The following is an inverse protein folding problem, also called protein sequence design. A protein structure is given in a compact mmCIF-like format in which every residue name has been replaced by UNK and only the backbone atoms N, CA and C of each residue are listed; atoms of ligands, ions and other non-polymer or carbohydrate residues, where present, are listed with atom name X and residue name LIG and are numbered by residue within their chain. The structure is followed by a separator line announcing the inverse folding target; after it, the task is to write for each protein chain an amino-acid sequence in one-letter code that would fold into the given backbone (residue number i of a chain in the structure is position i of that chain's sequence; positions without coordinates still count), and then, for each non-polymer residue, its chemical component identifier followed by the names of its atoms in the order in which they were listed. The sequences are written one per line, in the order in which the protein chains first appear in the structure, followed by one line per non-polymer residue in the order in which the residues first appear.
data_IF_014682061435
#
_entry.id   IF_014682061435
#
_cell.length_a   1.000
_cell.length_b   1.000
_cell.length_c   1.000
_cell.angle_alpha   90.00
_cell.angle_beta   90.00
_cell.angle_gamma   90.00
#
_symmetry.space_group_name_H-M   'P 1'
#
loop_
_entity.id
_entity.type
_entity.pdbx_description
1 polymer ?
#
# COMPACT_ATOMS: atom_id res chain seq x y z
N UNK A 1 -14.37 46.31 -21.81
CA UNK A 1 -13.78 45.04 -22.43
C UNK A 1 -14.97 44.29 -22.63
N UNK A 2 -15.17 44.04 -24.04
CA UNK A 2 -16.27 42.98 -24.04
C UNK A 2 -16.07 41.77 -24.01
N UNK A 3 -16.78 40.89 -23.08
CA UNK A 3 -17.37 39.74 -22.71
C UNK A 3 -17.43 38.77 -24.15
N UNK A 4 -16.63 38.35 -24.96
CA UNK A 4 -17.12 37.48 -25.73
C UNK A 4 -17.89 36.46 -24.94
N UNK A 5 -19.27 36.83 -24.68
CA UNK A 5 -20.42 35.93 -24.67
C UNK A 5 -20.15 34.67 -25.31
N UNK A 6 -19.20 33.20 -24.95
CA UNK A 6 -19.69 32.02 -25.72
C UNK A 6 -20.99 32.14 -26.46
N UNK A 7 -20.99 32.09 -27.74
CA UNK A 7 -22.46 31.65 -28.39
C UNK A 7 -22.74 30.20 -27.89
N UNK A 8 -23.82 30.05 -27.01
CA UNK A 8 -24.77 28.74 -26.31
C UNK A 8 -25.17 28.45 -27.14
N UNK A 9 -25.15 27.06 -27.50
CA UNK A 9 -25.43 26.21 -28.00
C UNK A 9 -27.39 26.09 -28.05
N UNK A 10 -28.02 26.55 -29.24
CA UNK A 10 -29.80 26.14 -28.54
C UNK A 10 -30.23 25.08 -27.92
N UNK A 11 -29.41 23.84 -28.14
CA UNK A 11 -30.00 22.89 -27.28
C UNK A 11 -29.58 22.85 -25.87
N UNK A 12 -28.20 23.74 -25.48
CA UNK A 12 -28.15 23.76 -24.58
C UNK A 12 -28.81 24.70 -23.72
N UNK A 13 -29.37 25.87 -24.03
CA UNK A 13 -30.81 26.54 -23.62
C UNK A 13 -31.38 25.93 -23.53
N UNK A 14 -31.92 24.67 -23.15
CA UNK A 14 -33.01 23.96 -23.29
C UNK A 14 -32.70 22.93 -21.96
N UNK A 15 -31.48 22.84 -22.03
CA UNK A 15 -30.94 22.12 -20.45
C UNK A 15 -30.69 20.52 -21.47
N UNK A 16 -30.51 20.30 -22.62
CA UNK A 16 -30.49 19.38 -23.44
C UNK A 16 -28.83 18.70 -23.62
N UNK A 17 -28.83 17.50 -22.85
CA UNK A 17 -27.33 17.37 -23.29
C UNK A 17 -26.87 16.59 -24.97
N UNK A 18 -25.67 16.69 -24.87
CA UNK A 18 -25.58 16.46 -26.64
C UNK A 18 -25.66 14.75 -27.01
N UNK A 19 -25.78 14.16 -25.56
CA UNK A 19 -26.21 12.67 -25.79
C UNK A 19 -27.51 12.36 -26.41
N UNK A 20 -28.51 13.48 -25.41
CA UNK A 20 -29.85 13.19 -25.77
C UNK A 20 -30.41 13.46 -27.34
N UNK A 21 -29.66 14.63 -27.73
CA UNK A 21 -29.81 15.34 -29.06
C UNK A 21 -29.37 14.06 -29.89
N UNK A 22 -27.99 13.58 -29.84
CA UNK A 22 -27.82 12.24 -30.54
C UNK A 22 -28.99 10.44 -30.51
N UNK A 23 -29.43 10.22 -29.56
CA UNK A 23 -30.29 9.86 -29.51
C UNK A 23 -31.46 9.66 -29.95
N UNK A 24 -32.37 10.93 -30.14
CA UNK A 24 -33.73 11.27 -29.88
C UNK A 24 -33.74 11.22 -31.82
N UNK A 25 -34.95 10.55 -32.40
CA UNK A 25 -35.31 11.22 -33.74
C UNK A 25 -35.58 12.83 -34.00
N UNK A 26 -35.46 13.33 -34.76
CA UNK A 26 -36.00 14.90 -35.20
C UNK A 26 -37.45 15.17 -34.61
N UNK A 27 -37.83 14.24 -35.31
CA UNK A 27 -39.56 14.71 -34.57
C UNK A 27 -39.77 14.67 -33.03
N UNK A 28 -39.24 13.88 -32.25
CA UNK A 28 -39.69 13.84 -30.85
C UNK A 28 -38.23 14.38 -30.58
N UNK A 29 -37.10 14.72 -30.66
CA UNK A 29 -36.44 15.96 -30.05
C UNK A 29 -37.45 17.17 -30.35
N UNK A 30 -38.00 16.84 -31.44
CA UNK A 30 -38.58 19.05 -31.62
C UNK A 30 -39.72 18.79 -30.61
N UNK A 31 -40.61 17.57 -30.23
CA UNK A 31 -41.29 17.64 -29.11
C UNK A 31 -41.31 17.74 -28.20
N UNK A 32 -39.83 17.21 -27.40
CA UNK A 32 -39.24 17.59 -26.56
C UNK A 32 -39.40 18.96 -26.19
N UNK A 33 -38.79 19.94 -27.50
CA UNK A 33 -38.54 21.19 -27.10
C UNK A 33 -39.34 22.15 -27.13
N UNK A 34 -40.52 21.65 -27.77
CA UNK A 34 -41.95 21.95 -27.66
C UNK A 34 -42.20 22.19 -26.11
N UNK A 35 -42.28 20.91 -25.65
CA UNK A 35 -42.83 20.57 -24.21
C UNK A 35 -41.84 21.95 -23.44
N UNK A 36 -40.58 21.69 -23.32
CA UNK A 36 -39.39 22.33 -22.45
C UNK A 36 -39.70 23.61 -22.73
N UNK A 37 -40.03 23.97 -23.88
CA UNK A 37 -39.94 25.70 -24.54
C UNK A 37 -41.91 25.68 -23.57
N UNK A 38 -42.61 25.18 -23.77
CA UNK A 38 -43.55 25.67 -23.05
C UNK A 38 -43.83 25.67 -21.13
N UNK A 39 -42.96 24.86 -21.12
CA UNK A 39 -42.73 24.78 -19.47
C UNK A 39 -41.55 26.21 -18.99
N UNK A 40 -40.75 26.66 -19.81
CA UNK A 40 -40.02 28.01 -19.39
C UNK A 40 -40.12 29.00 -19.72
N UNK A 41 -41.37 29.32 -20.81
CA UNK A 41 -42.47 30.49 -20.79
C UNK A 41 -43.15 30.55 -19.90
N UNK A 42 -44.20 29.40 -19.02
CA UNK A 42 -44.83 29.41 -17.86
C UNK A 42 -43.66 29.95 -16.67
N UNK A 43 -42.62 29.63 -16.71
CA UNK A 43 -41.71 29.94 -15.42
C UNK A 43 -40.81 31.10 -15.66
N UNK A 44 -40.33 31.54 -16.69
CA UNK A 44 -39.85 33.05 -16.75
C UNK A 44 -40.54 34.31 -18.02
N UNK A 45 -42.26 33.95 -17.85
CA UNK A 45 -42.23 34.98 -18.65
C UNK A 45 -42.41 36.68 -17.35
N UNK A 46 -42.25 37.50 -18.58
CA UNK A 46 -42.06 38.86 -18.09
C UNK A 46 -43.55 39.12 -16.91
N UNK A 47 -44.57 38.97 -17.48
CA UNK A 47 -45.86 39.38 -16.74
C UNK A 47 -45.58 38.51 -15.62
N UNK A 48 -45.29 37.35 -15.48
CA UNK A 48 -45.38 36.18 -14.57
C UNK A 48 -44.42 36.38 -13.11
N UNK A 49 -43.35 37.77 -13.10
CA UNK A 49 -42.18 38.11 -13.06
C UNK A 49 -41.19 37.31 -13.25
N UNK A 50 -40.87 36.42 -14.10
CA UNK A 50 -40.32 36.17 -14.51
C UNK A 50 -38.99 36.48 -15.06
N UNK A 51 -37.39 36.52 -15.63
CA UNK A 51 -36.39 37.05 -15.83
C UNK A 51 -36.83 37.42 -17.61
N UNK A 52 -37.13 38.71 -17.85
CA UNK A 52 -36.66 39.10 -19.45
C UNK A 52 -36.37 38.79 -20.30
N UNK A 53 -35.05 38.73 -19.71
CA UNK A 53 -33.47 38.51 -20.39
C UNK A 53 -33.69 36.82 -20.96
N UNK A 54 -33.91 35.94 -19.70
CA UNK A 54 -34.33 34.73 -20.06
C UNK A 54 -34.94 33.94 -21.05
N UNK A 55 -36.34 34.88 -20.97
CA UNK A 55 -37.24 34.66 -21.85
C UNK A 55 -36.70 34.93 -23.37
N UNK A 56 -36.29 36.31 -23.44
CA UNK A 56 -35.92 36.50 -24.74
C UNK A 56 -34.86 35.55 -25.18
N UNK A 57 -33.87 34.79 -24.63
CA UNK A 57 -32.99 33.71 -24.97
C UNK A 57 -33.92 32.42 -25.70
N UNK A 58 -34.32 32.02 -24.22
CA UNK A 58 -35.34 31.39 -24.81
C UNK A 58 -36.46 31.19 -26.01
N UNK A 59 -37.04 32.68 -26.06
CA UNK A 59 -37.19 32.58 -27.15
C UNK A 59 -36.26 32.46 -28.75
N UNK A 60 -35.18 33.12 -28.83
CA UNK A 60 -34.44 32.93 -29.95
C UNK A 60 -33.79 31.76 -29.89
N UNK A 61 -33.57 30.89 -28.68
CA UNK A 61 -33.49 29.45 -28.96
C UNK A 61 -34.52 28.61 -29.76
N UNK A 62 -35.87 28.60 -29.38
CA UNK A 62 -36.72 27.94 -29.52
C UNK A 62 -36.68 28.33 -31.35
N UNK A 63 -37.00 29.39 -31.89
CA UNK A 63 -36.76 29.94 -33.02
C UNK A 63 -36.17 29.34 -33.71
N UNK A 64 -34.60 29.28 -33.44
CA UNK A 64 -33.54 29.02 -33.89
C UNK A 64 -33.43 27.05 -34.50
N UNK A 65 -34.42 26.83 -33.12
CA UNK A 65 -34.62 25.19 -33.28
C UNK A 65 -35.49 24.74 -34.28
N UNK A 66 -36.42 25.58 -34.57
CA UNK A 66 -37.88 25.17 -35.13
C UNK A 66 -37.68 24.49 -36.23
N UNK A 67 -37.84 23.13 -36.36
CA UNK A 67 -37.88 22.02 -37.12
C UNK A 67 -39.24 22.51 -38.59
N UNK A 68 -40.12 22.72 -38.26
CA UNK A 68 -41.10 23.19 -39.22
C UNK A 68 -40.69 24.15 -40.04
N UNK A 69 -40.33 25.54 -39.45
CA UNK A 69 -39.89 26.29 -40.15
C UNK A 69 -38.39 26.47 -40.55
N UNK A 70 -37.38 25.85 -39.87
CA UNK A 70 -35.90 25.94 -40.60
C UNK A 70 -35.52 24.20 -39.98
N UNK A 71 -35.99 23.62 -40.98
CA UNK A 71 -35.19 22.54 -41.02
C UNK A 71 -33.68 22.33 -41.33
N UNK A 72 -32.78 23.18 -42.17
CA UNK A 72 -31.91 23.14 -42.21
C UNK A 72 -30.79 23.65 -41.30
N UNK A 73 -31.55 24.68 -40.25
CA UNK A 73 -30.82 25.11 -38.93
C UNK A 73 -30.62 24.23 -37.69
N UNK A 74 -31.84 23.74 -37.66
CA UNK A 74 -31.96 22.24 -36.77
C UNK A 74 -31.07 21.25 -36.74
N UNK A 75 -30.59 20.74 -38.06
CA UNK A 75 -29.81 19.88 -38.30
C UNK A 75 -28.11 20.63 -38.20
N UNK A 76 -28.22 21.51 -38.76
CA UNK A 76 -27.00 22.28 -38.37
C UNK A 76 -26.47 22.76 -36.89
N UNK A 77 -27.32 22.82 -36.10
CA UNK A 77 -27.03 23.20 -34.65
C UNK A 77 -27.14 21.92 -34.32
N UNK A 78 -27.63 20.60 -34.63
CA UNK A 78 -27.60 19.37 -34.28
C UNK A 78 -26.30 18.29 -33.98
N UNK A 79 -25.66 18.47 -35.51
CA UNK A 79 -24.34 18.14 -35.88
C UNK A 79 -23.47 19.12 -34.98
N UNK A 80 -23.59 20.13 -34.91
CA UNK A 80 -22.49 21.23 -34.48
C UNK A 80 -22.33 20.63 -32.93
N UNK A 81 -23.39 20.64 -32.10
CA UNK A 81 -23.93 19.78 -30.86
C UNK A 81 -23.45 18.35 -30.58
N UNK A 82 -23.45 17.66 -31.35
CA UNK A 82 -23.25 16.18 -31.58
C UNK A 82 -21.65 16.35 -31.89
N UNK A 83 -20.67 16.67 -32.66
CA UNK A 83 -19.61 16.99 -32.90
C UNK A 83 -18.56 17.22 -31.33
N UNK A 84 -19.45 18.39 -31.03
CA UNK A 84 -18.50 18.34 -29.24
C UNK A 84 -18.49 17.55 -28.70
N UNK A 85 -19.62 16.16 -28.43
CA UNK A 85 -19.73 15.02 -27.88
C UNK A 85 -18.25 14.28 -28.24
N UNK A 86 -18.11 14.09 -29.56
CA UNK A 86 -17.34 13.22 -30.27
C UNK A 86 -15.60 13.12 -29.70
N UNK A 87 -14.97 14.43 -29.01
CA UNK A 87 -13.88 15.04 -29.03
C UNK A 87 -13.75 14.50 -28.02
N UNK A 88 -13.49 13.03 -27.50
CA UNK A 88 -12.72 12.34 -26.17
C UNK A 88 -13.67 12.35 -24.64
N UNK A 89 -15.33 11.91 -24.83
CA UNK A 89 -15.70 12.19 -23.63
C UNK A 89 -14.77 11.77 -22.57
N UNK A 90 -14.60 11.63 -21.18
CA UNK A 90 -13.97 12.17 -20.21
C UNK A 90 -14.78 10.74 -19.52
N UNK A 91 -15.46 9.96 -19.76
CA UNK A 91 -16.58 8.96 -19.62
C UNK A 91 -15.34 7.54 -20.23
N UNK A 92 -15.24 7.95 -21.41
CA UNK A 92 -14.27 6.93 -22.23
C UNK A 92 -12.71 6.58 -21.90
N UNK A 93 -12.70 7.62 -21.43
CA UNK A 93 -11.02 7.69 -20.55
C UNK A 93 -10.83 7.32 -19.19
N UNK A 94 -12.34 7.53 -18.32
CA UNK A 94 -12.56 7.23 -17.10
C UNK A 94 -12.65 5.38 -17.02
N UNK A 95 -13.03 5.14 -18.51
CA UNK A 95 -13.78 3.72 -18.79
C UNK A 95 -12.25 2.84 -19.08
N UNK A 96 -10.98 3.69 -19.98
CA UNK A 96 -9.66 3.25 -20.37
C UNK A 96 -8.69 3.20 -19.04
N UNK A 97 -9.07 4.28 -18.15
CA UNK A 97 -8.20 4.34 -16.91
C UNK A 97 -8.58 3.29 -15.86
N UNK A 98 -9.42 3.15 -16.17
CA UNK A 98 -10.43 2.11 -15.21
C UNK A 98 -9.71 0.34 -15.81
N UNK A 99 -9.78 0.55 -17.05
CA UNK A 99 -9.25 -1.03 -17.18
C UNK A 99 -7.79 -0.96 -17.26
N UNK A 100 -6.88 0.04 -17.59
CA UNK A 100 -5.48 0.18 -17.10
C UNK A 100 -5.27 0.15 -15.75
N UNK A 101 -6.23 -0.04 -14.49
CA UNK A 101 -6.19 0.76 -12.98
C UNK A 101 -6.01 -1.21 -12.95
N UNK A 102 -7.44 -1.69 -13.38
CA UNK A 102 -7.45 -3.13 -12.92
C UNK A 102 -6.33 -3.82 -13.33
N UNK A 103 -5.98 -3.89 -15.17
CA UNK A 103 -4.58 -4.98 -15.33
C UNK A 103 -3.45 -4.12 -14.09
N UNK A 104 -3.17 -3.12 -14.06
CA UNK A 104 -1.79 -2.75 -12.61
C UNK A 104 -1.89 -3.12 -11.71
N UNK A 105 -3.45 -3.20 -10.91
CA UNK A 105 -3.86 -4.03 -9.63
C UNK A 105 -3.09 -5.69 -9.86
N UNK A 106 -3.55 -6.55 -11.00
CA UNK A 106 -3.57 -7.37 -11.42
C UNK A 106 -1.68 -7.76 -11.03
N UNK A 107 -0.99 -7.27 -11.98
CA UNK A 107 0.22 -7.61 -12.32
C UNK A 107 0.99 -7.38 -10.63
N UNK A 108 0.30 -5.81 -9.95
CA UNK A 108 1.13 -6.09 -8.73
C UNK A 108 0.89 -6.81 -7.49
N UNK A 109 -0.56 -7.56 -7.66
CA UNK A 109 -0.56 -8.88 -7.22
C UNK A 109 0.56 -10.40 -7.60
N UNK A 110 0.34 -9.88 -8.61
CA UNK A 110 1.04 -11.48 -9.45
C UNK A 110 2.46 -11.03 -8.98
N UNK A 111 3.13 -9.40 -8.89
CA UNK A 111 4.43 -9.61 -8.74
C UNK A 111 4.81 -9.85 -7.23
N UNK A 112 3.69 -9.29 -6.28
CA UNK A 112 4.34 -9.33 -5.14
C UNK A 112 4.29 -10.89 -4.91
N UNK A 113 3.65 -11.99 -4.80
CA UNK A 113 3.39 -13.23 -4.81
C UNK A 113 4.60 -14.00 -5.94
N UNK A 114 4.86 -13.47 -6.81
CA UNK A 114 6.06 -13.97 -7.35
C UNK A 114 7.63 -13.55 -6.08
N UNK A 115 7.85 -12.20 -6.39
CA UNK A 115 9.15 -11.92 -5.06
C UNK A 115 8.48 -12.71 -4.03
N UNK A 116 7.51 -12.72 -3.47
CA UNK A 116 7.59 -13.73 -1.96
C UNK A 116 7.93 -15.48 -2.28
N UNK A 117 7.79 -15.70 -3.08
CA UNK A 117 7.86 -17.21 -3.84
C UNK A 117 9.23 -17.28 -3.84
N UNK A 118 10.27 -16.19 -4.48
CA UNK A 118 11.42 -16.19 -4.20
C UNK A 118 12.32 -16.06 -3.14
N UNK A 119 11.66 -15.15 -2.47
CA UNK A 119 11.86 -15.12 -0.47
C UNK A 119 11.99 -16.44 -0.55
N UNK A 120 11.20 -16.97 0.09
CA UNK A 120 10.59 -18.23 0.75
C UNK A 120 11.87 -19.72 0.08
N UNK A 121 12.08 -19.54 -1.61
CA UNK A 121 13.11 -20.43 -1.74
C UNK A 121 14.18 -20.15 -1.66
N UNK A 122 14.49 -19.28 -1.28
CA UNK A 122 16.13 -18.41 -0.89
C UNK A 122 17.07 -17.97 -1.90
N UNK A 123 17.02 -16.80 -1.71
CA UNK A 123 17.68 -15.47 -1.99
C UNK A 123 19.00 -16.59 -2.93
N UNK A 124 19.21 -16.28 -4.25
CA UNK A 124 20.72 -16.37 -4.93
C UNK A 124 21.59 -15.60 -4.42
N UNK A 125 21.24 -13.85 -4.24
CA UNK A 125 22.50 -13.48 -3.57
C UNK A 125 22.58 -13.35 -2.16
N UNK A 126 21.93 -14.38 -1.46
CA UNK A 126 22.38 -14.69 -0.04
C UNK A 126 23.62 -15.73 -0.14
N UNK A 127 22.98 -16.35 -1.12
CA UNK A 127 24.01 -17.60 -1.26
C UNK A 127 25.50 -17.15 -1.89
N UNK A 128 25.42 -16.15 -2.64
CA UNK A 128 26.81 -15.55 -2.89
C UNK A 128 27.36 -14.40 -2.17
N UNK A 129 26.43 -13.71 -1.05
CA UNK A 129 26.77 -12.48 0.24
C UNK A 129 27.48 -13.62 0.94
N UNK A 130 27.40 -14.62 1.14
CA UNK A 130 28.06 -15.43 2.24
C UNK A 130 28.89 -16.56 1.56
N UNK A 131 29.23 -16.45 0.40
CA UNK A 131 30.41 -17.42 -0.46
C UNK A 131 31.85 -16.54 -0.71
N UNK A 132 31.57 -14.86 -0.90
CA UNK A 132 32.98 -14.48 -0.57
C UNK A 132 32.82 -13.87 1.07
N UNK A 133 31.96 -13.81 2.17
CA UNK A 133 32.34 -13.47 3.81
C UNK A 133 31.77 -14.69 3.90
N UNK A 134 32.56 -15.05 5.02
CA UNK A 134 31.94 -16.30 5.85
C UNK A 134 31.14 -16.69 6.59
N UNK A 135 30.73 -15.27 6.92
CA UNK A 135 29.44 -14.75 7.89
C UNK A 135 29.40 -13.16 8.18
N UNK A 136 27.98 -12.64 8.46
CA UNK A 136 27.69 -11.52 9.07
C UNK A 136 27.26 -11.61 10.55
N UNK A 137 27.66 -10.60 11.12
CA UNK A 137 27.36 -10.26 12.44
C UNK A 137 26.90 -9.16 12.70
N UNK A 138 25.72 -8.92 13.05
CA UNK A 138 25.01 -7.72 12.94
C UNK A 138 24.51 -7.44 14.75
N UNK A 139 25.17 -6.40 15.10
CA UNK A 139 24.48 -5.83 16.47
C UNK A 139 22.48 -4.95 16.00
N UNK A 140 22.21 -5.73 17.04
CA UNK A 140 20.54 -5.15 16.40
C UNK A 140 20.50 -4.56 18.04
N UNK A 141 19.23 -3.46 17.98
CA UNK A 141 18.69 -3.18 18.63
C UNK A 141 17.11 -3.31 19.20
N UNK A 142 16.82 -4.26 19.93
CA UNK A 142 15.42 -4.82 19.81
C UNK A 142 14.50 -4.02 20.36
N UNK A 143 13.92 -3.39 19.52
CA UNK A 143 12.87 -2.22 19.60
C UNK A 143 11.35 -3.06 20.47
N UNK A 144 11.48 -4.23 20.06
CA UNK A 144 9.78 -5.24 20.66
C UNK A 144 10.18 -5.33 22.15
N UNK A 145 11.51 -5.52 22.64
CA UNK A 145 11.75 -5.51 23.99
C UNK A 145 11.78 -3.89 24.51
N UNK A 146 11.81 -3.26 23.74
CA UNK A 146 12.33 -1.86 24.69
C UNK A 146 10.78 -1.26 24.53
N UNK A 147 9.77 -1.41 23.59
CA UNK A 147 8.67 -0.97 23.67
C UNK A 147 7.53 -1.78 24.79
N UNK A 148 8.10 -3.28 25.28
CA UNK A 148 7.23 -3.99 25.97
C UNK A 148 7.71 -3.55 27.67
N UNK A 149 8.94 -3.30 27.59
CA UNK A 149 9.72 -3.17 28.92
C UNK A 149 10.47 -1.99 29.45
N UNK A 150 10.19 -0.79 28.74
CA UNK A 150 11.54 0.04 28.49
C UNK A 150 10.50 1.73 30.00
N UNK A 151 9.28 1.14 30.26
CA UNK A 151 8.84 2.03 31.25
C UNK A 151 8.99 0.89 33.04
N UNK A 152 9.67 0.33 32.73
CA UNK A 152 10.34 -0.60 33.99
C UNK A 152 11.35 -0.42 34.88
N UNK A 153 11.50 -0.08 36.18
CA UNK A 153 12.47 0.84 36.68
C UNK A 153 13.71 -0.51 36.74
N UNK A 154 13.30 -1.55 36.77
CA UNK A 154 14.03 -2.63 36.82
C UNK A 154 14.90 -3.42 35.59
N UNK A 155 14.43 -2.72 34.33
CA UNK A 155 14.73 -3.13 33.04
C UNK A 155 16.40 -2.85 32.69
N UNK A 156 17.03 -3.62 32.47
CA UNK A 156 18.50 -3.30 32.29
C UNK A 156 18.40 -2.85 30.98
N UNK A 157 19.66 -2.11 30.44
CA UNK A 157 19.99 -1.45 28.91
C UNK A 157 20.15 -3.00 28.02
N UNK A 158 21.42 -3.67 28.58
CA UNK A 158 21.46 -4.79 28.08
C UNK A 158 20.24 -5.44 27.22
N UNK A 159 19.41 -5.57 27.61
CA UNK A 159 18.03 -6.54 27.25
C UNK A 159 17.39 -6.04 25.92
N UNK A 160 17.60 -4.63 25.37
CA UNK A 160 17.24 -4.03 24.76
C UNK A 160 18.16 -4.22 23.73
N UNK A 161 19.62 -5.17 23.51
CA UNK A 161 20.40 -5.24 22.66
C UNK A 161 20.27 -6.19 22.36
N UNK A 162 20.53 -7.52 20.84
CA UNK A 162 21.17 -8.56 20.46
C UNK A 162 21.95 -8.21 19.64
N UNK A 163 22.92 -9.69 19.63
CA UNK A 163 23.47 -9.71 18.46
C UNK A 163 22.79 -11.05 17.52
N UNK A 164 23.48 -11.02 16.13
CA UNK A 164 22.65 -11.78 15.34
C UNK A 164 23.86 -12.36 14.47
N UNK A 165 24.66 -13.29 14.23
CA UNK A 165 25.19 -14.20 13.20
C UNK A 165 24.28 -14.76 11.85
N UNK A 166 24.88 -14.26 11.39
CA UNK A 166 23.63 -15.05 9.67
C UNK A 166 25.26 -15.60 8.76
N UNK A 167 24.85 -16.82 8.53
CA UNK A 167 25.93 -17.73 7.64
C UNK A 167 24.84 -18.59 6.17
N UNK A 168 25.29 -18.92 5.74
CA UNK A 168 24.63 -19.13 4.24
C UNK A 168 23.73 -20.30 4.98
N UNK A 169 23.88 -21.33 6.31
CA UNK A 169 22.79 -21.82 5.97
C UNK A 169 22.07 -21.89 7.67
N UNK A 170 23.04 -21.33 8.42
CA UNK A 170 22.15 -20.98 10.05
C UNK A 170 22.40 -19.69 10.42
N UNK A 171 21.22 -19.28 11.65
CA UNK A 171 21.56 -18.15 12.49
C UNK A 171 21.73 -17.94 13.60
N UNK A 172 22.76 -17.40 14.32
CA UNK A 172 22.87 -17.37 15.67
C UNK A 172 22.33 -16.44 16.43
N UNK A 173 21.61 -16.72 17.28
CA UNK A 173 21.51 -15.35 18.30
C UNK A 173 21.74 -15.75 19.41
N UNK A 174 21.76 -13.88 20.13
CA UNK A 174 22.27 -14.03 21.42
C UNK A 174 21.81 -12.53 21.88
N UNK A 175 20.96 -12.80 23.24
CA UNK A 175 20.77 -11.76 23.50
C UNK A 175 21.42 -10.33 24.45
N UNK A 176 21.94 -9.22 24.24
CA UNK A 176 23.32 -8.74 25.05
C UNK A 176 23.49 -9.10 26.52
N UNK A 177 22.53 -9.93 27.47
CA UNK A 177 23.10 -10.29 28.70
C UNK A 177 23.14 -11.57 28.59
N UNK A 178 22.86 -12.35 27.73
CA UNK A 178 23.13 -13.81 27.43
C UNK A 178 24.86 -14.04 26.93
N UNK A 179 24.83 -14.85 27.78
CA UNK A 179 27.02 -15.53 27.24
C UNK A 179 26.98 -16.58 26.16
N UNK A 180 25.51 -16.94 25.51
CA UNK A 180 25.81 -17.84 24.66
C UNK A 180 24.70 -18.08 23.34
N UNK A 181 25.34 -18.14 22.50
CA UNK A 181 24.29 -18.25 21.04
C UNK A 181 23.07 -19.44 20.82
N UNK A 182 21.82 -18.84 20.74
CA UNK A 182 21.09 -20.19 20.43
C UNK A 182 21.21 -20.14 18.40
N UNK A 183 21.32 -21.23 18.32
CA UNK A 183 21.49 -21.92 16.75
C UNK A 183 20.03 -21.86 16.42
N UNK A 184 19.92 -21.47 14.86
CA UNK A 184 18.40 -21.59 14.50
C UNK A 184 18.79 -22.24 12.81
N UNK A 185 18.30 -22.95 12.48
CA UNK A 185 18.83 -23.53 10.95
C UNK A 185 17.46 -23.28 9.77
N UNK A 186 16.30 -23.06 10.42
CA UNK A 186 15.13 -23.22 9.60
C UNK A 186 14.67 -21.38 9.57
N UNK A 187 15.07 -20.83 9.69
CA UNK A 187 15.18 -19.34 10.25
C UNK A 187 15.98 -18.03 9.41
N UNK A 188 15.19 -17.49 8.22
CA UNK A 188 16.30 -16.74 7.14
C UNK A 188 15.93 -15.72 7.19
N UNK A 189 17.11 -14.33 6.88
CA UNK A 189 16.87 -13.49 6.31
C UNK A 189 16.07 -12.88 5.25
N UNK A 190 14.94 -12.02 5.06
CA UNK A 190 14.11 -12.06 3.68
C UNK A 190 14.77 -10.50 3.31
N UNK A 191 15.35 -9.62 3.98
CA UNK A 191 14.95 -8.18 3.73
C UNK A 191 15.50 -7.12 4.80
N UNK A 192 15.79 -6.00 4.44
CA UNK A 192 15.80 -4.82 5.81
C UNK A 192 14.56 -3.68 4.85
N UNK A 193 14.18 -2.99 6.14
CA UNK A 193 13.28 -1.71 5.80
C UNK A 193 14.07 -0.64 6.01
N UNK A 194 14.35 0.46 5.33
CA UNK A 194 15.00 1.82 6.34
C UNK A 194 13.60 2.33 7.01
N UNK A 195 14.00 2.90 8.45
CA UNK A 195 13.29 3.26 9.37
C UNK A 195 12.33 4.24 8.97
N UNK A 196 12.38 5.17 7.91
CA UNK A 196 11.99 6.43 7.08
C UNK A 196 10.86 5.89 6.45
N UNK A 197 10.98 4.62 5.92
CA UNK A 197 9.47 4.43 5.33
C UNK A 197 8.53 3.91 6.14
N UNK A 198 8.83 3.33 7.04
CA UNK A 198 7.86 2.09 7.82
C UNK A 198 8.08 2.31 9.73
N UNK A 199 6.60 2.20 9.56
CA UNK A 199 6.57 1.63 11.28
C UNK A 199 6.08 0.77 11.87
N UNK A 200 6.66 -0.03 12.34
CA UNK A 200 6.77 -1.59 12.53
C UNK A 200 5.30 -1.71 13.59
N UNK A 201 5.49 -0.81 14.72
CA UNK A 201 4.58 -1.10 15.72
C UNK A 201 3.29 -0.76 15.35
N UNK A 202 2.82 -0.69 14.10
CA UNK A 202 1.69 -0.17 13.69
C UNK A 202 0.99 -1.88 12.97
N UNK A 203 1.87 -3.08 12.64
CA UNK A 203 1.64 -4.02 12.21
C UNK A 203 2.08 -4.93 13.19
N UNK A 204 2.76 -4.89 13.93
CA UNK A 204 3.14 -5.96 15.36
C UNK A 204 1.91 -6.17 15.53
N UNK A 205 2.06 -8.07 15.95
CA UNK A 205 0.75 -8.64 16.41
C UNK A 205 1.11 -8.04 18.27
N UNK A 206 -0.01 -8.64 18.98
CA UNK A 206 -0.04 -8.26 20.12
C UNK A 206 -0.74 -9.24 20.85
N UNK A 207 -0.67 -9.29 22.01
CA UNK A 207 -1.44 -9.93 22.77
C UNK A 207 -1.19 -9.55 24.39
N UNK A 208 -2.61 -10.37 25.05
CA UNK A 208 -2.90 -9.69 26.72
C UNK A 208 -2.05 -10.93 26.94
N UNK A 209 -0.91 -9.75 28.03
CA UNK A 209 -0.41 -10.78 29.31
C UNK A 209 -0.41 -10.16 30.30
N UNK A 210 -0.74 -10.39 31.49
CA UNK A 210 -0.34 -10.42 32.66
C UNK A 210 -1.26 -8.66 33.12
N UNK A 211 -2.27 -8.64 32.06
CA UNK A 211 -3.14 -7.41 32.64
C UNK A 211 -2.53 -6.10 31.58
N UNK A 212 -1.89 -6.24 30.72
CA UNK A 212 -0.79 -5.44 29.44
C UNK A 212 -0.98 -6.19 28.72
N UNK A 213 -0.67 -4.75 27.09
CA UNK A 213 -0.80 -5.48 26.40
C UNK A 213 0.47 -5.09 25.76
N UNK A 214 1.06 -6.30 25.63
CA UNK A 214 2.55 -6.56 24.53
C UNK A 214 2.37 -6.57 23.41
N UNK A 215 3.68 -6.08 22.79
CA UNK A 215 3.77 -6.45 21.12
C UNK A 215 4.47 -7.82 21.16
N UNK A 216 4.29 -8.83 20.06
CA UNK A 216 4.74 -9.92 19.78
C UNK A 216 6.06 -9.06 18.88
N UNK A 217 6.73 -10.40 17.97
CA UNK A 217 8.18 -9.74 17.44
C UNK A 217 8.02 -10.35 15.95
N UNK A 218 6.83 -10.24 15.83
CA UNK A 218 6.29 -10.68 14.08
C UNK A 218 5.32 -9.55 13.53
N UNK A 219 4.68 -9.97 12.55
CA UNK A 219 3.83 -9.19 11.87
C UNK A 219 3.05 -10.95 10.89
N UNK A 220 2.30 -11.13 10.61
CA UNK A 220 1.32 -11.90 9.28
C UNK A 220 1.46 -11.41 8.31
N UNK A 221 1.88 -12.84 7.70
CA UNK A 221 2.51 -12.91 6.49
C UNK A 221 2.20 -11.90 5.31
N UNK A 222 0.40 -12.21 5.70
CA UNK A 222 -0.67 -11.61 4.59
C UNK A 222 -0.37 -9.59 4.65
N UNK A 223 -0.30 -9.34 6.13
CA UNK A 223 0.01 -7.98 6.34
C UNK A 223 1.56 -7.42 5.64
N UNK A 224 2.56 -8.49 5.64
CA UNK A 224 3.75 -8.02 5.63
C UNK A 224 4.00 -8.18 3.73
N UNK A 225 3.53 -8.94 3.20
CA UNK A 225 3.31 -8.80 1.51
C UNK A 225 2.08 -7.59 1.41
N UNK A 226 1.19 -6.90 1.92
CA UNK A 226 0.62 -5.91 1.60
C UNK A 226 1.34 -4.79 1.45
N UNK A 227 1.85 -4.40 2.86
CA UNK A 227 2.09 -3.57 3.43
C UNK A 227 3.70 -3.02 3.22
N UNK A 228 4.72 -4.54 3.78
CA UNK A 228 6.32 -4.04 3.90
C UNK A 228 6.84 -4.44 2.28
N UNK A 229 6.30 -5.16 1.78
CA UNK A 229 7.12 -6.32 0.52
C UNK A 229 7.70 -5.37 0.09
N UNK A 230 6.78 -4.02 -0.97
CA UNK A 230 7.53 -2.95 -1.64
C UNK A 230 8.47 -2.15 -1.67
N UNK A 231 8.95 -1.94 0.19
CA UNK A 231 10.03 -1.72 0.75
C UNK A 231 11.12 -2.42 1.06
N UNK A 232 10.81 -3.40 0.88
CA UNK A 232 12.04 -4.36 1.57
C UNK A 232 12.78 -4.09 0.59
N UNK A 233 14.34 -3.89 0.83
CA UNK A 233 15.48 -3.84 0.74
C UNK A 233 16.55 -4.99 1.20
N UNK A 234 17.47 -5.92 0.15
CA UNK A 234 17.67 -7.30 0.73
C UNK A 234 19.29 -6.97 0.95
N UNK A 235 19.74 -6.05 0.74
CA UNK A 235 21.04 -5.55 1.09
C UNK A 235 20.98 -4.90 2.72
N UNK A 236 22.30 -5.92 3.62
CA UNK A 236 21.97 -5.22 5.33
C UNK A 236 22.49 -3.72 5.05
N UNK A 237 21.49 -2.59 5.62
CA UNK A 237 21.97 -1.50 5.93
C UNK A 237 21.63 -0.94 7.77
N UNK A 238 22.84 -0.33 8.28
CA UNK A 238 22.55 0.57 9.50
C UNK A 238 21.51 1.58 9.62
N UNK A 239 20.57 1.63 10.50
CA UNK A 239 19.66 2.68 10.78
C UNK A 239 18.04 1.73 9.92
N UNK A 240 18.65 0.41 9.50
CA UNK A 240 17.06 -0.58 8.73
C UNK A 240 16.66 -1.25 10.02
N UNK A 241 14.89 -2.08 9.88
CA UNK A 241 13.97 -2.63 10.34
C UNK A 241 14.75 -3.96 9.64
N UNK A 242 15.37 -5.25 10.34
CA UNK A 242 15.76 -6.46 9.70
C UNK A 242 14.61 -7.59 9.91
N UNK A 243 14.40 -8.34 8.89
CA UNK A 243 13.21 -9.18 8.83
C UNK A 243 13.71 -10.66 8.49
N UNK A 244 13.30 -11.63 9.19
CA UNK A 244 12.94 -12.92 8.90
C UNK A 244 11.88 -14.03 8.78
N UNK A 245 12.20 -15.01 8.27
CA UNK A 245 11.22 -15.78 7.89
C UNK A 245 11.47 -17.30 8.55
N UNK A 246 10.27 -18.05 8.88
CA UNK A 246 10.60 -19.45 9.52
C UNK A 246 10.37 -19.87 8.62
N UNK A 247 10.82 -21.40 8.03
CA UNK A 247 9.84 -22.59 7.20
C UNK A 247 9.14 -23.27 8.43
N UNK A 248 9.15 -23.32 9.94
CA UNK A 248 8.79 -23.99 10.56
C UNK A 248 6.99 -22.84 11.08
N UNK A 249 6.81 -22.00 10.44
CA UNK A 249 5.79 -20.83 10.57
C UNK A 249 5.83 -19.76 9.54
N UNK A 250 5.39 -20.50 8.57
CA UNK A 250 5.39 -19.87 7.86
C UNK A 250 4.46 -18.73 7.65
N UNK A 251 3.27 -18.37 8.51
CA UNK A 251 2.57 -17.49 8.92
C UNK A 251 3.24 -16.31 9.41
N UNK A 252 4.24 -16.44 9.74
CA UNK A 252 5.07 -15.16 10.59
C UNK A 252 5.69 -14.67 9.99
N UNK A 253 6.37 -13.64 9.72
CA UNK A 253 7.17 -12.71 9.24
C UNK A 253 7.77 -12.00 11.04
N UNK A 254 9.22 -12.43 11.37
CA UNK A 254 10.24 -11.89 12.64
C UNK A 254 10.83 -10.62 12.18
N UNK A 255 10.42 -9.92 13.10
CA UNK A 255 10.93 -8.32 12.73
C UNK A 255 11.96 -8.47 14.15
N UNK A 256 13.46 -8.95 13.66
CA UNK A 256 14.26 -8.80 15.11
C UNK A 256 15.09 -7.33 15.55
N UNK A 257 14.64 -6.12 14.84
CA UNK A 257 14.75 -4.75 15.45
C UNK A 257 15.44 -3.95 14.86
N UNK A 258 16.41 -3.31 14.97
CA UNK A 258 16.74 -2.30 13.99
C UNK A 258 18.69 -2.42 14.17
N UNK A 259 18.61 -2.79 12.52
CA UNK A 259 20.46 -2.66 13.03
C UNK A 259 21.44 -1.54 13.47
N UNK A 260 21.95 -1.97 13.66
CA UNK A 260 23.03 -0.81 14.62
C UNK A 260 23.87 -0.29 13.77
N UNK A 261 24.73 -1.69 13.60
CA UNK A 261 25.99 -1.92 12.98
C UNK A 261 26.05 -2.92 12.64
N UNK A 262 27.15 -3.57 11.34
CA UNK A 262 27.25 -4.94 11.21
C UNK A 262 29.01 -4.97 10.67
N UNK A 263 29.42 -6.20 10.81
CA UNK A 263 30.85 -6.53 10.52
C UNK A 263 30.66 -8.15 9.81
N UNK A 264 32.18 -8.03 8.67
CA UNK A 264 32.28 -9.54 8.02
C UNK A 264 32.68 -10.17 9.73
N UNK A 265 32.77 -11.73 9.34
CA UNK A 265 33.13 -12.74 9.99
C UNK A 265 34.02 -13.60 9.29
N UNK A 266 35.13 -14.12 9.88
CA UNK A 266 35.89 -14.66 9.03
C UNK A 266 35.78 -16.51 9.40
N UNK A 267 35.76 -17.40 8.96
CA UNK A 267 35.51 -18.89 9.42
C UNK A 267 35.89 -19.50 10.49
N UNK A 268 37.24 -18.76 10.77
CA UNK A 268 38.00 -19.01 12.03
C UNK A 268 36.85 -18.82 13.46
N UNK A 269 36.87 -17.31 13.25
CA UNK A 269 36.08 -16.87 14.15
C UNK A 269 34.40 -17.31 14.32
N UNK A 270 33.82 -17.65 13.40
CA UNK A 270 32.16 -18.34 13.31
C UNK A 270 32.65 -20.06 13.89
N UNK A 271 33.76 -20.82 13.52
CA UNK A 271 34.22 -21.87 13.79
C UNK A 271 34.19 -21.73 15.68
N UNK A 272 35.16 -20.88 16.01
CA UNK A 272 35.03 -20.25 17.37
C UNK A 272 33.59 -20.21 18.57
N UNK A 273 33.23 -19.71 17.55
CA UNK A 273 31.88 -19.47 18.01
C UNK A 273 31.07 -20.37 18.20
N UNK A 274 30.93 -21.32 17.75
CA UNK A 274 30.10 -22.97 17.32
C UNK A 274 30.94 -23.63 18.49
N UNK A 275 31.85 -23.89 18.65
CA UNK A 275 32.69 -24.55 19.47
C UNK A 275 32.72 -23.66 21.25
N UNK A 276 32.65 -22.98 20.82
CA UNK A 276 32.89 -22.05 22.59
C UNK A 276 31.79 -21.61 23.05
N UNK A 277 30.71 -20.99 22.53
CA UNK A 277 30.33 -20.23 22.40
C UNK A 277 28.51 -20.41 21.84
N UNK A 278 28.28 -21.65 21.84
CA UNK A 278 26.86 -22.18 21.76
C UNK A 278 26.72 -23.10 22.03
N UNK A 279 25.15 -23.22 22.80
CA UNK A 279 24.22 -23.95 23.54
C UNK A 279 24.50 -24.97 23.43
N UNK A 280 25.52 -26.09 24.14
CA UNK A 280 25.10 -27.35 23.79
C UNK A 280 24.01 -28.08 24.07
N UNK A 281 23.58 -29.73 23.44
CA UNK A 281 22.58 -29.85 24.48
C UNK A 281 22.28 -30.10 25.78
N UNK A 282 23.52 -30.81 26.12
CA UNK A 282 23.52 -31.28 27.53
C UNK A 282 23.43 -29.32 28.33
N UNK A 283 23.87 -28.42 27.96
CA UNK A 283 23.90 -27.38 28.62
C UNK A 283 22.28 -26.75 28.63
N UNK A 284 21.59 -27.24 27.67
CA UNK A 284 20.13 -26.81 27.39
C UNK A 284 19.61 -27.33 28.22
N UNK A 285 19.73 -28.73 29.13
CA UNK A 285 18.79 -29.58 29.85
C UNK A 285 18.80 -28.87 30.85
N UNK A 286 20.24 -28.46 31.30
CA UNK A 286 20.73 -27.77 32.97
C UNK A 286 20.29 -26.32 32.80
N UNK A 287 20.33 -25.35 31.71
CA UNK A 287 19.68 -24.04 31.79
C UNK A 287 17.84 -24.23 31.76
N UNK A 288 17.19 -25.12 31.58
CA UNK A 288 15.83 -25.46 31.31
C UNK A 288 15.80 -26.15 32.96
N UNK A 289 16.22 -27.12 33.13
CA UNK A 289 15.84 -27.07 34.76
C UNK A 289 16.25 -26.09 35.73
N UNK A 290 17.72 -24.88 35.81
CA UNK A 290 17.69 -24.07 36.66
C UNK A 290 16.69 -22.99 36.18
N UNK A 291 15.65 -22.80 35.31
CA UNK A 291 14.99 -21.97 35.09
C UNK A 291 13.47 -22.46 35.63
N UNK A 292 13.20 -23.66 35.92
CA UNK A 292 12.26 -24.03 36.42
C UNK A 292 12.18 -24.19 37.72
N UNK A 293 13.29 -24.21 38.23
CA UNK A 293 13.76 -23.85 40.15
C UNK A 293 13.50 -22.71 40.08
N UNK A 294 13.60 -21.57 39.14
CA UNK A 294 13.47 -19.98 39.55
C UNK A 294 11.98 -19.40 39.49
N UNK A 295 11.14 -20.31 38.59
CA UNK A 295 9.72 -20.33 38.72
C UNK A 295 9.22 -20.89 39.96
N UNK A 296 10.01 -21.82 41.09
CA UNK A 296 9.29 -22.22 42.06
C UNK A 296 9.39 -21.54 43.30
N UNK A 297 10.51 -20.21 42.95
CA UNK A 297 10.70 -19.16 44.40
C UNK A 297 9.63 -18.09 44.25
N UNK A 298 9.22 -17.80 43.23
CA UNK A 298 8.44 -16.68 42.82
C UNK A 298 6.61 -16.78 42.70
#
# INVERSE_FOLDING_TARGET
MSVKTKKRNPFEIFGLSPQIVKELEEETLFKLIKAIYKVFQLAYHPDKGGDPKKALEINLAFETLNLEKNPESFRNYRKKYIERFSRKTLQKELEELKAQNRKLSFYNELLKEKIWQYLENGFEYFKNLFEEDKGLRLKIFDMVTYMNFSGLRSAKKQMFFKDLILTKNLVLKRKGYEEYYRKFINYKYIGCIKREYFEPWALLEREFKEGAQQFKNFISKETFIRECLIYLEVEIKSNSYIFFYSSEDFRKIFLEGVVIDYEKLSEEEILNILKNKVISVEKKVEILNNLNSEIVEF
#
